data_IF_221587876647
#
_entry.id   IF_221587876647
#
_cell.length_a   1.000
_cell.length_b   1.000
_cell.length_c   1.000
_cell.angle_alpha   90.00
_cell.angle_beta   90.00
_cell.angle_gamma   90.00
#
_symmetry.space_group_name_H-M   'P 1'
#
loop_
_entity.id
_entity.type
_entity.pdbx_description
1 polymer ?
#
# COMPACT_ATOMS: atom_id res chain seq x y z
N UNK A 1 -44.48 6.24 20.04
CA UNK A 1 -43.58 5.40 20.78
C UNK A 1 -43.04 4.02 20.61
N UNK A 2 -44.42 3.31 20.57
CA UNK A 2 -43.81 1.23 20.02
C UNK A 2 -43.69 1.77 18.56
N UNK A 3 -43.34 2.31 17.37
CA UNK A 3 -42.30 2.53 16.09
C UNK A 3 -41.19 2.93 15.93
N UNK A 4 -41.62 3.56 17.01
CA UNK A 4 -39.97 4.05 17.25
C UNK A 4 -38.66 3.40 18.12
N UNK A 5 -39.41 2.21 18.89
CA UNK A 5 -38.94 1.00 19.92
C UNK A 5 -38.63 0.19 18.55
N UNK A 6 -38.99 -0.18 18.05
CA UNK A 6 -39.18 -0.92 16.25
C UNK A 6 -38.05 -0.53 15.90
N UNK A 7 -37.61 0.51 14.44
CA UNK A 7 -36.69 1.01 14.32
C UNK A 7 -35.32 0.87 15.26
N UNK A 8 -35.32 1.45 15.96
CA UNK A 8 -34.10 1.39 17.09
C UNK A 8 -33.80 -0.15 17.28
N UNK A 9 -34.95 -0.82 17.79
CA UNK A 9 -34.33 -2.45 17.50
C UNK A 9 -33.50 -2.90 16.83
N UNK A 10 -33.97 -2.67 15.11
CA UNK A 10 -33.98 -2.92 14.30
C UNK A 10 -32.79 -2.51 13.63
N UNK A 11 -32.21 -1.30 13.75
CA UNK A 11 -30.94 -0.73 13.40
C UNK A 11 -30.04 -1.23 14.16
N UNK A 12 -30.04 -1.85 15.70
CA UNK A 12 -29.21 -2.07 16.77
C UNK A 12 -29.39 -3.68 16.25
N UNK A 13 -29.76 -4.14 16.04
CA UNK A 13 -29.81 -5.81 15.98
C UNK A 13 -29.37 -6.07 14.36
N UNK A 14 -29.16 -5.28 13.12
CA UNK A 14 -28.66 -4.91 12.00
C UNK A 14 -27.31 -4.48 12.42
N UNK A 15 -27.10 -4.21 12.98
CA UNK A 15 -25.49 -3.31 13.06
C UNK A 15 -24.40 -4.52 14.11
N UNK A 16 -25.24 -4.94 15.04
CA UNK A 16 -24.91 -6.47 15.59
C UNK A 16 -24.36 -7.35 14.90
N UNK A 17 -25.58 -7.77 14.20
CA UNK A 17 -25.23 -9.26 13.11
C UNK A 17 -24.23 -8.88 12.27
N UNK A 18 -24.23 -7.51 11.72
CA UNK A 18 -23.39 -7.29 10.39
C UNK A 18 -21.58 -7.03 11.26
N UNK A 19 -21.75 -6.84 12.38
CA UNK A 19 -19.96 -6.94 12.97
C UNK A 19 -19.80 -8.13 13.34
N UNK A 20 -20.83 -8.96 13.89
CA UNK A 20 -20.57 -10.29 14.36
C UNK A 20 -20.19 -11.45 12.80
N UNK A 21 -21.10 -11.54 11.82
CA UNK A 21 -21.02 -11.95 11.02
C UNK A 21 -19.61 -11.62 9.70
N UNK A 22 -19.37 -10.49 9.90
CA UNK A 22 -18.00 -10.17 9.30
C UNK A 22 -16.92 -10.79 9.40
N UNK A 23 -16.31 -11.21 10.52
CA UNK A 23 -15.58 -12.30 11.48
C UNK A 23 -15.34 -13.18 11.13
N UNK A 24 -16.50 -14.10 10.85
CA UNK A 24 -16.38 -15.31 10.94
C UNK A 24 -16.68 -16.16 9.44
N UNK A 25 -16.22 -14.60 8.04
CA UNK A 25 -16.36 -15.86 6.98
C UNK A 25 -15.33 -16.68 6.43
N UNK A 26 -14.31 -16.95 7.37
CA UNK A 26 -13.01 -17.49 6.89
C UNK A 26 -13.59 -18.68 6.97
N UNK A 27 -15.01 -19.11 8.08
CA UNK A 27 -15.19 -20.79 8.53
C UNK A 27 -16.32 -21.07 7.87
N UNK A 28 -16.89 -20.61 7.45
CA UNK A 28 -18.10 -20.78 6.63
C UNK A 28 -17.63 -21.75 5.33
N UNK A 29 -18.49 -22.70 4.84
CA UNK A 29 -18.34 -23.00 3.42
C UNK A 29 -18.71 -22.30 2.36
N UNK A 30 -17.69 -22.04 1.29
CA UNK A 30 -18.17 -21.10 -0.04
C UNK A 30 -19.55 -20.66 -0.48
N UNK A 31 -19.98 -22.41 -0.04
CA UNK A 31 -21.47 -22.26 -0.49
C UNK A 31 -22.34 -21.37 0.37
N UNK A 32 -22.19 -21.22 1.84
CA UNK A 32 -22.76 -20.48 2.48
C UNK A 32 -22.14 -19.39 2.68
N UNK A 33 -21.27 -18.80 2.41
CA UNK A 33 -20.55 -17.01 2.14
C UNK A 33 -21.45 -16.88 1.12
N UNK A 34 -21.42 -17.62 -0.05
CA UNK A 34 -22.26 -16.59 -0.74
C UNK A 34 -23.91 -17.01 -1.03
N UNK A 35 -24.16 -17.45 -0.14
CA UNK A 35 -25.87 -17.08 0.22
C UNK A 35 -26.32 -16.24 1.03
N UNK A 36 -25.71 -16.07 2.16
CA UNK A 36 -24.90 -14.81 3.26
C UNK A 36 -24.93 -13.86 2.77
N UNK A 37 -24.23 -13.41 1.80
CA UNK A 37 -23.55 -12.29 1.21
C UNK A 37 -25.04 -11.58 0.00
N UNK A 38 -25.71 -13.07 -0.86
CA UNK A 38 -26.42 -12.02 -1.79
C UNK A 38 -27.37 -11.79 -0.43
N UNK A 39 -28.07 -12.31 0.64
CA UNK A 39 -29.03 -11.88 1.21
C UNK A 39 -28.89 -10.46 1.84
N UNK A 40 -27.47 -10.21 2.34
CA UNK A 40 -27.00 -9.09 3.00
C UNK A 40 -26.91 -7.74 1.98
N UNK A 41 -27.03 -8.14 0.61
CA UNK A 41 -26.73 -7.32 -0.82
C UNK A 41 -28.06 -7.12 -0.82
N UNK A 42 -29.31 -7.64 -1.01
CA UNK A 42 -30.41 -7.56 -0.78
C UNK A 42 -31.03 -6.69 -0.19
N UNK A 43 -30.37 -6.64 1.22
CA UNK A 43 -31.06 -6.55 2.32
C UNK A 43 -30.43 -4.65 2.25
N UNK A 44 -29.24 -4.64 1.81
CA UNK A 44 -28.83 -3.19 1.95
C UNK A 44 -29.36 -2.50 0.81
N UNK A 45 -29.58 -2.81 -0.65
CA UNK A 45 -30.41 -2.46 -1.46
C UNK A 45 -31.91 -1.93 -1.38
N UNK A 46 -32.23 -3.12 -0.51
CA UNK A 46 -33.81 -2.81 0.12
C UNK A 46 -33.74 -1.56 0.91
N UNK A 47 -33.13 -1.41 1.91
CA UNK A 47 -32.85 -0.25 2.98
C UNK A 47 -31.93 0.97 1.89
N UNK A 48 -31.34 0.78 0.79
CA UNK A 48 -31.30 2.07 0.25
C UNK A 48 -32.49 2.71 -0.84
N UNK A 49 -33.55 1.41 -0.74
CA UNK A 49 -34.87 2.12 -1.52
C UNK A 49 -35.63 2.39 -0.41
N UNK A 50 -35.72 1.79 0.34
CA UNK A 50 -36.51 3.05 1.43
C UNK A 50 -35.93 3.80 1.93
N UNK A 51 -34.46 4.59 2.04
CA UNK A 51 -34.05 5.56 2.56
C UNK A 51 -34.47 6.78 1.38
N UNK A 52 -34.49 5.96 0.03
CA UNK A 52 -34.67 7.02 -1.18
C UNK A 52 -36.00 7.73 -1.26
N UNK A 53 -37.33 6.56 -0.53
CA UNK A 53 -38.19 6.62 -0.90
C UNK A 53 -38.71 7.39 0.41
N UNK A 54 -38.36 7.35 1.37
CA UNK A 54 -38.85 8.37 2.31
C UNK A 54 -38.06 9.87 1.99
N UNK A 55 -37.12 9.97 1.39
CA UNK A 55 -36.31 11.49 0.93
C UNK A 55 -37.60 11.82 -0.19
N UNK A 56 -37.59 11.34 -0.98
CA UNK A 56 -38.53 11.63 -1.97
C UNK A 56 -40.13 11.95 -1.49
N UNK A 57 -40.72 11.62 -0.50
CA UNK A 57 -41.64 11.90 0.54
C UNK A 57 -41.10 13.22 0.84
N UNK A 58 -40.45 13.26 1.76
CA UNK A 58 -39.79 14.85 2.49
C UNK A 58 -39.49 15.83 1.42
N UNK A 59 -39.36 15.81 -0.07
CA UNK A 59 -39.00 16.74 -0.80
C UNK A 59 -39.86 16.97 -1.75
N UNK A 60 -41.43 16.37 -1.99
CA UNK A 60 -42.52 16.20 -2.28
C UNK A 60 -43.56 16.73 -1.02
N UNK A 61 -43.37 17.18 0.54
CA UNK A 61 -43.89 18.00 1.09
C UNK A 61 -43.17 19.48 1.36
N UNK A 62 -42.37 19.41 0.63
CA UNK A 62 -41.34 20.94 0.81
C UNK A 62 -41.85 21.79 -0.03
N UNK A 63 -41.65 20.95 -1.63
CA UNK A 63 -42.19 21.51 -2.98
C UNK A 63 -43.29 21.98 -2.67
N UNK A 64 -44.81 21.02 -2.26
CA UNK A 64 -45.58 21.49 -1.72
C UNK A 64 -46.19 22.72 -0.93
N UNK A 65 -45.42 22.31 0.20
CA UNK A 65 -45.72 24.11 0.87
C UNK A 65 -45.10 25.00 0.47
N UNK A 66 -43.89 25.05 -0.51
CA UNK A 66 -43.32 26.53 -1.12
C UNK A 66 -44.47 26.91 -2.22
N UNK A 67 -45.16 25.78 -3.21
CA UNK A 67 -46.37 25.78 -4.03
C UNK A 67 -47.48 26.93 -3.49
N UNK A 68 -47.32 26.58 -2.27
CA UNK A 68 -48.75 26.88 -1.88
C UNK A 68 -48.48 28.13 -1.37
N UNK A 69 -47.43 28.82 -1.05
CA UNK A 69 -47.05 30.44 -0.49
C UNK A 69 -47.09 31.35 -2.10
N UNK A 70 -46.62 30.23 -3.33
CA UNK A 70 -46.66 31.52 -3.79
C UNK A 70 -47.56 31.81 -5.33
N UNK A 71 -49.01 31.42 -4.84
CA UNK A 71 -50.19 31.70 -5.19
C UNK A 71 -50.49 32.85 -5.69
N UNK A 72 -50.22 34.22 -5.05
CA UNK A 72 -51.04 34.95 -5.52
C UNK A 72 -50.52 36.05 -6.15
N UNK A 73 -49.27 35.96 -7.00
CA UNK A 73 -48.98 37.29 -8.05
C UNK A 73 -48.07 36.76 -9.20
N UNK A 74 -48.78 35.99 -10.51
CA UNK A 74 -48.26 36.26 -11.68
C UNK A 74 -49.68 36.62 -12.59
N UNK A 75 -49.33 37.52 -13.67
CA UNK A 75 -49.79 37.82 -15.09
C UNK A 75 -49.24 36.72 -15.70
N UNK A 76 -50.58 36.87 -17.21
CA UNK A 76 -50.20 35.92 -18.08
C UNK A 76 -49.19 35.85 -18.81
N UNK A 77 -48.10 35.05 -18.89
CA UNK A 77 -47.07 34.72 -19.86
C UNK A 77 -46.89 34.08 -21.43
N UNK A 78 -46.65 34.76 -21.84
CA UNK A 78 -46.99 34.27 -23.86
C UNK A 78 -45.87 33.38 -23.65
N UNK A 79 -46.07 32.31 -24.88
CA UNK A 79 -45.19 31.11 -25.02
C UNK A 79 -44.28 31.39 -25.96
N UNK A 80 -42.84 30.69 -25.75
CA UNK A 80 -41.90 30.68 -26.49
C UNK A 80 -42.03 29.91 -27.38
N UNK A 81 -41.29 30.11 -28.55
CA UNK A 81 -41.22 29.47 -30.02
C UNK A 81 -40.39 28.10 -29.88
N UNK A 82 -41.09 27.12 -30.34
CA UNK A 82 -40.49 25.67 -30.82
C UNK A 82 -39.11 25.81 -31.42
N UNK A 83 -38.01 25.08 -30.84
CA UNK A 83 -36.74 24.73 -31.73
C UNK A 83 -37.13 24.00 -32.69
N UNK A 84 -36.48 24.66 -33.74
CA UNK A 84 -36.22 23.74 -35.12
C UNK A 84 -35.63 22.61 -35.04
N UNK A 85 -35.25 20.78 -35.23
CA UNK A 85 -34.59 19.84 -35.48
C UNK A 85 -33.35 20.18 -36.17
N UNK A 86 -32.36 20.16 -35.30
CA UNK A 86 -30.81 20.08 -36.23
C UNK A 86 -30.90 18.61 -36.68
N UNK A 87 -30.46 19.02 -37.66
CA UNK A 87 -29.98 17.68 -39.32
C UNK A 87 -28.65 16.46 -38.36
N UNK A 88 -28.95 15.35 -38.09
CA UNK A 88 -27.66 14.50 -37.93
C UNK A 88 -26.77 14.25 -39.17
N UNK A 89 -25.27 14.57 -38.47
CA UNK A 89 -24.61 14.30 -39.32
C UNK A 89 -24.50 12.49 -40.56
N UNK A 90 -24.25 12.14 -40.75
CA UNK A 90 -23.91 10.97 -41.52
C UNK A 90 -22.93 10.46 -41.11
N UNK A 91 -22.56 8.94 -41.00
CA UNK A 91 -21.47 8.31 -40.82
C UNK A 91 -20.29 8.48 -41.95
N UNK A 92 -19.29 8.26 -41.76
CA UNK A 92 -18.21 8.02 -42.30
C UNK A 92 -17.81 7.23 -42.17
N UNK A 93 -17.28 6.29 -43.37
CA UNK A 93 -16.94 5.05 -43.76
C UNK A 93 -15.34 4.73 -42.71
N UNK A 94 -15.62 3.59 -42.42
CA UNK A 94 -14.39 2.78 -41.70
C UNK A 94 -13.22 2.63 -42.79
N UNK A 95 -11.76 2.82 -42.44
CA UNK A 95 -11.06 2.68 -43.46
C UNK A 95 -11.17 0.84 -43.38
N UNK A 96 -10.82 0.42 -44.69
CA UNK A 96 -10.60 -1.29 -44.58
C UNK A 96 -9.02 -1.53 -44.63
N UNK A 97 -8.94 -2.42 -43.53
CA UNK A 97 -7.86 -3.47 -43.32
C UNK A 97 -7.09 -3.76 -44.22
N UNK A 98 -5.49 -3.44 -43.94
CA UNK A 98 -4.30 -3.64 -45.07
C UNK A 98 -4.02 -5.06 -44.52
N UNK A 99 -3.98 -6.13 -45.80
CA UNK A 99 -3.51 -7.50 -45.29
C UNK A 99 -2.05 -7.41 -44.71
N UNK A 100 -2.04 -8.37 -43.62
CA UNK A 100 -0.71 -8.71 -43.31
C UNK A 100 0.39 -9.66 -44.24
N UNK A 101 1.38 -9.43 -43.46
CA UNK A 101 2.11 -9.98 -44.55
C UNK A 101 2.85 -11.35 -44.44
N UNK A 102 2.52 -12.05 -45.45
CA UNK A 102 2.72 -13.62 -45.14
C UNK A 102 4.37 -14.51 -44.79
N UNK A 103 4.37 -14.96 -43.91
CA UNK A 103 5.57 -15.83 -43.50
C UNK A 103 6.11 -16.25 -44.00
N UNK A 104 7.51 -15.89 -44.66
CA UNK A 104 8.78 -16.99 -45.52
C UNK A 104 8.61 -18.03 -44.63
N UNK A 105 8.66 -19.29 -45.49
CA UNK A 105 9.21 -20.43 -45.24
C UNK A 105 10.70 -20.47 -44.68
N UNK A 106 10.97 -20.80 -43.71
CA UNK A 106 12.82 -21.47 -43.78
C UNK A 106 13.03 -22.86 -44.03
N UNK A 107 13.86 -23.62 -45.08
CA UNK A 107 14.00 -24.49 -45.18
C UNK A 107 14.74 -25.26 -43.85
N UNK A 108 13.67 -26.71 -43.70
CA UNK A 108 14.81 -27.32 -42.18
C UNK A 108 16.35 -28.11 -43.15
N UNK A 109 17.30 -27.53 -41.84
CA UNK A 109 18.27 -28.07 -41.84
C UNK A 109 18.29 -29.44 -41.53
N UNK A 110 19.48 -30.23 -42.34
CA UNK A 110 19.30 -31.64 -42.28
C UNK A 110 19.42 -32.10 -40.36
N UNK A 111 18.70 -33.22 -40.39
CA UNK A 111 18.98 -33.83 -38.48
C UNK A 111 20.26 -34.87 -38.79
N UNK A 112 20.90 -35.28 -38.20
CA UNK A 112 22.49 -36.15 -38.07
C UNK A 112 21.78 -36.70 -37.23
N UNK A 113 21.48 -38.74 -37.23
CA UNK A 113 21.07 -39.38 -36.33
C UNK A 113 21.94 -39.85 -35.73
N UNK A 114 22.33 -40.19 -34.23
CA UNK A 114 23.24 -40.90 -33.27
C UNK A 114 22.38 -42.26 -33.60
N UNK A 115 22.99 -43.22 -33.42
CA UNK A 115 22.35 -44.49 -32.84
C UNK A 115 22.85 -45.34 -31.93
N UNK A 116 22.28 -44.99 -30.48
CA UNK A 116 22.39 -45.44 -29.30
C UNK A 116 21.22 -45.81 -28.44
N UNK A 117 21.11 -47.27 -28.51
CA UNK A 117 19.78 -48.32 -27.76
C UNK A 117 19.87 -47.88 -26.14
N UNK A 118 18.63 -47.17 -25.68
CA UNK A 118 18.88 -47.75 -24.17
C UNK A 118 17.99 -48.49 -23.92
N UNK A 119 18.47 -49.06 -22.17
CA UNK A 119 17.58 -49.92 -21.70
C UNK A 119 16.14 -49.93 -21.32
N UNK A 120 15.11 -50.39 -21.56
CA UNK A 120 13.76 -50.08 -20.72
C UNK A 120 14.09 -50.05 -19.18
N UNK A 121 14.12 -49.36 -18.15
CA UNK A 121 13.27 -49.54 -17.03
C UNK A 121 12.10 -48.54 -16.58
N UNK A 122 11.55 -49.58 -15.89
CA UNK A 122 10.17 -49.14 -15.54
C UNK A 122 9.85 -47.65 -15.15
N UNK A 123 8.99 -47.07 -15.66
CA UNK A 123 8.76 -45.73 -14.88
C UNK A 123 7.38 -45.67 -14.08
N UNK A 124 8.02 -45.56 -12.85
CA UNK A 124 7.19 -45.25 -11.47
C UNK A 124 6.41 -43.95 -11.80
N UNK A 125 5.10 -43.19 -11.82
CA UNK A 125 4.57 -42.55 -11.44
C UNK A 125 5.73 -42.00 -9.89
N UNK A 126 5.93 -40.75 -9.89
CA UNK A 126 6.34 -40.04 -8.61
C UNK A 126 5.41 -39.19 -8.71
N UNK A 127 4.23 -39.43 -7.74
CA UNK A 127 3.67 -38.93 -6.98
C UNK A 127 4.06 -37.64 -6.65
N UNK A 128 4.42 -36.25 -6.81
CA UNK A 128 4.95 -34.93 -6.19
C UNK A 128 3.77 -35.09 -4.85
N UNK A 129 4.16 -35.73 -3.90
CA UNK A 129 3.93 -35.55 -2.48
C UNK A 129 4.33 -33.88 -1.87
N UNK A 130 3.35 -33.08 -1.45
CA UNK A 130 3.63 -31.76 -1.57
C UNK A 130 4.08 -31.96 0.01
N UNK A 131 4.95 -31.20 0.17
CA UNK A 131 5.48 -31.03 1.63
C UNK A 131 4.69 -30.81 2.48
N UNK A 132 4.10 -31.26 3.43
CA UNK A 132 3.13 -30.85 4.48
C UNK A 132 3.85 -30.04 5.33
N UNK A 133 3.60 -28.93 5.23
CA UNK A 133 3.68 -27.53 5.85
C UNK A 133 3.47 -27.98 7.22
N UNK A 134 5.06 -28.08 7.31
CA UNK A 134 4.81 -28.41 9.04
C UNK A 134 5.14 -26.69 9.68
N UNK A 135 4.09 -26.50 10.33
CA UNK A 135 3.79 -25.29 10.96
C UNK A 135 5.77 -24.78 12.10
N UNK A 136 6.34 -24.19 11.45
CA UNK A 136 7.75 -23.57 12.25
C UNK A 136 7.00 -23.78 13.40
N UNK A 137 7.93 -24.65 14.37
CA UNK A 137 7.84 -24.40 15.71
C UNK A 137 8.55 -23.25 16.11
N UNK A 138 7.31 -22.64 16.57
CA UNK A 138 8.03 -20.70 17.60
C UNK A 138 9.62 -21.05 17.85
N UNK A 139 10.06 -19.86 16.64
CA UNK A 139 11.19 -19.71 16.92
C UNK A 139 11.51 -18.95 18.29
N UNK A 140 12.23 -19.36 19.50
CA UNK A 140 12.38 -18.61 20.47
C UNK A 140 13.30 -17.27 19.51
N UNK A 141 13.04 -16.29 19.76
CA UNK A 141 13.22 -15.18 19.26
C UNK A 141 14.64 -15.20 20.14
N UNK A 142 15.84 -15.44 19.86
CA UNK A 142 17.15 -15.19 20.69
C UNK A 142 17.13 -13.58 19.90
N UNK A 143 16.91 -13.62 20.99
CA UNK A 143 16.98 -11.30 21.34
C UNK A 143 18.50 -11.01 21.67
N UNK A 144 18.89 -11.22 20.62
CA UNK A 144 20.53 -10.83 20.25
C UNK A 144 19.94 -9.27 20.01
N UNK A 145 20.18 -8.76 21.18
CA UNK A 145 20.20 -7.25 21.50
C UNK A 145 21.29 -6.67 20.34
N UNK A 146 20.97 -6.16 19.25
CA UNK A 146 21.58 -5.57 18.71
C UNK A 146 21.71 -4.27 19.61
N UNK A 147 22.96 -4.02 20.41
CA UNK A 147 23.32 -2.83 21.22
C UNK A 147 23.13 -1.65 19.96
N UNK A 148 22.39 -1.24 19.86
CA UNK A 148 22.05 0.29 18.88
C UNK A 148 22.98 0.98 20.11
N UNK A 149 24.36 1.30 19.64
CA UNK A 149 24.66 2.74 20.35
C UNK A 149 24.31 3.76 19.91
N UNK A 150 23.36 4.13 20.29
CA UNK A 150 22.77 5.38 20.58
C UNK A 150 24.34 6.64 20.50
N UNK A 151 24.40 7.15 19.84
CA UNK A 151 25.58 8.55 20.06
C UNK A 151 24.73 9.44 20.35
N UNK A 152 24.68 9.29 21.30
CA UNK A 152 24.06 10.89 22.52
C UNK A 152 24.70 11.75 21.74
N UNK A 153 24.23 12.60 21.37
CA UNK A 153 24.83 13.95 20.74
C UNK A 153 24.64 14.68 21.76
N UNK A 154 26.04 15.05 22.57
CA UNK A 154 26.39 15.34 23.93
C UNK A 154 26.91 16.60 23.38
N UNK A 155 25.49 17.22 23.87
CA UNK A 155 25.26 18.92 23.91
C UNK A 155 26.25 19.57 24.94
N UNK A 156 27.58 20.12 24.53
CA UNK A 156 28.46 20.90 25.42
C UNK A 156 27.89 22.59 25.39
N UNK A 157 27.56 22.59 26.69
CA UNK A 157 26.96 23.92 26.78
C UNK A 157 28.54 24.63 27.22
N UNK A 158 28.92 25.48 26.54
CA UNK A 158 29.63 26.38 27.19
C UNK A 158 29.17 27.77 27.04
N UNK A 159 28.07 28.16 28.76
CA UNK A 159 28.11 29.54 28.31
C UNK A 159 29.14 30.70 27.98
N UNK A 160 27.92 31.49 26.83
CA UNK A 160 28.45 32.80 26.91
C UNK A 160 27.46 33.70 26.85
N UNK A 161 27.12 34.47 27.96
CA UNK A 161 26.62 35.52 27.91
C UNK A 161 26.48 36.60 26.72
N UNK A 162 25.80 36.63 25.99
CA UNK A 162 25.49 38.25 25.23
C UNK A 162 24.15 37.91 25.24
N UNK A 163 23.61 39.14 25.51
CA UNK A 163 22.21 40.12 26.02
C UNK A 163 21.94 40.36 24.59
N UNK A 164 20.82 39.39 23.87
CA UNK A 164 20.17 39.81 22.27
C UNK A 164 18.69 39.83 23.16
N UNK A 165 18.22 41.31 22.52
CA UNK A 165 16.78 42.00 22.25
C UNK A 165 15.69 40.79 22.35
N UNK A 166 14.91 40.52 23.09
CA UNK A 166 13.35 39.47 22.73
C UNK A 166 12.73 39.79 21.47
N UNK A 167 13.37 39.54 20.57
CA UNK A 167 12.26 38.84 19.93
C UNK A 167 11.59 38.23 20.36
N UNK A 168 10.40 38.57 20.54
CA UNK A 168 8.50 37.83 20.34
C UNK A 168 8.74 36.90 19.73
N UNK A 169 9.17 35.85 19.25
CA UNK A 169 8.86 35.06 18.44
C UNK A 169 7.69 34.23 18.82
N UNK A 170 6.10 34.85 18.09
CA UNK A 170 5.15 34.02 18.06
C UNK A 170 5.67 32.47 17.97
N UNK A 171 5.40 31.58 18.62
CA UNK A 171 5.40 30.35 18.83
C UNK A 171 3.70 30.08 17.91
N UNK A 172 4.11 30.16 16.49
CA UNK A 172 3.19 29.85 16.20
C UNK A 172 2.65 28.31 16.25
N UNK A 173 1.91 27.89 17.00
CA UNK A 173 1.68 26.19 17.11
C UNK A 173 1.71 25.55 16.05
N UNK A 174 2.95 24.70 15.84
CA UNK A 174 3.00 23.86 14.97
C UNK A 174 2.22 23.07 14.94
N UNK A 175 1.21 23.50 14.52
CA UNK A 175 -0.10 22.42 13.93
C UNK A 175 0.59 20.81 14.05
N UNK A 176 0.34 20.03 14.73
CA UNK A 176 1.18 19.20 14.42
C UNK A 176 0.30 18.12 13.16
N UNK A 177 1.58 17.85 12.30
CA UNK A 177 1.28 17.16 10.99
C UNK A 177 0.57 15.84 10.68
N UNK A 178 -0.49 15.76 10.35
CA UNK A 178 -1.58 15.39 9.74
C UNK A 178 -1.17 14.09 9.04
N UNK A 179 -1.70 12.42 8.83
CA UNK A 179 -1.60 11.66 8.28
C UNK A 179 -3.09 11.42 6.92
N UNK A 180 -2.94 11.87 5.65
CA UNK A 180 -4.49 12.02 4.87
C UNK A 180 -4.07 10.23 3.85
N UNK A 181 -4.94 9.69 3.44
CA UNK A 181 -5.51 8.41 2.61
C UNK A 181 -5.35 9.43 1.30
N UNK A 182 -4.77 9.45 0.28
CA UNK A 182 -4.86 9.95 -0.85
C UNK A 182 -5.81 8.92 -1.97
N UNK A 183 -6.84 10.17 -2.60
CA UNK A 183 -7.68 9.83 -3.51
C UNK A 183 -7.13 10.50 -5.08
N UNK A 184 -7.41 10.24 -6.25
CA UNK A 184 -6.99 11.25 -7.06
C UNK A 184 -8.19 11.72 -7.55
N UNK A 185 -8.12 12.68 -7.93
CA UNK A 185 -9.56 13.58 -8.94
C UNK A 185 -9.68 13.07 -10.31
N UNK A 186 -9.82 11.91 -10.78
CA UNK A 186 -10.23 11.47 -12.37
C UNK A 186 -11.55 12.51 -12.93
N UNK A 187 -11.70 13.79 -12.82
CA UNK A 187 -12.43 14.47 -13.77
C UNK A 187 -11.06 15.31 -14.78
N UNK A 188 -11.82 15.29 -16.18
CA UNK A 188 -11.58 15.00 -17.47
C UNK A 188 -11.65 16.73 -17.55
N UNK A 189 -10.75 17.55 -17.45
CA UNK A 189 -11.26 18.98 -18.53
C UNK A 189 -11.09 19.08 -19.97
N UNK A 190 -12.08 19.97 -20.66
CA UNK A 190 -11.79 19.88 -21.77
C UNK A 190 -10.69 20.99 -22.20
N UNK A 191 -9.75 20.89 -23.26
CA UNK A 191 -9.85 20.38 -24.15
C UNK A 191 -8.96 18.53 -24.09
N UNK A 192 -8.15 18.64 -23.18
CA UNK A 192 -7.76 17.06 -23.07
C UNK A 192 -6.84 16.97 -21.80
N UNK A 193 -6.94 18.24 -20.68
CA UNK A 193 -5.58 17.83 -19.44
C UNK A 193 -6.38 17.75 -18.68
N UNK A 194 -5.59 16.46 -17.75
CA UNK A 194 -6.46 15.92 -16.66
C UNK A 194 -6.18 17.71 -15.29
N UNK A 195 -7.10 18.12 -14.86
CA UNK A 195 -7.56 19.59 -14.35
C UNK A 195 -8.11 18.69 -12.57
N UNK A 196 -7.88 17.51 -12.61
CA UNK A 196 -8.14 17.00 -11.29
C UNK A 196 -7.34 17.76 -10.28
N UNK A 197 -7.43 17.54 -9.04
CA UNK A 197 -6.84 17.45 -7.69
C UNK A 197 -6.12 16.03 -7.15
N UNK A 198 -6.52 16.25 -6.17
CA UNK A 198 -6.69 15.23 -4.86
C UNK A 198 -7.95 15.55 -3.66
N UNK A 199 -8.25 14.67 -3.67
CA UNK A 199 -8.96 14.45 -2.38
C UNK A 199 -8.22 13.52 -1.25
N UNK A 200 -8.43 14.18 0.02
CA UNK A 200 -7.57 14.07 0.92
C UNK A 200 -8.59 13.50 2.17
N UNK A 201 -8.31 12.48 2.74
CA UNK A 201 -9.54 11.75 3.86
C UNK A 201 -8.30 11.75 5.10
N UNK A 202 -8.76 12.14 5.62
CA UNK A 202 -7.99 12.23 7.14
C UNK A 202 -8.30 10.70 7.79
N UNK A 203 -6.94 10.14 8.00
CA UNK A 203 -6.82 8.72 8.66
C UNK A 203 -7.82 8.93 9.97
N UNK A 204 -8.19 7.79 10.71
CA UNK A 204 -9.20 7.43 11.78
C UNK A 204 -9.92 8.86 12.41
N UNK A 205 -10.77 9.62 11.23
CA UNK A 205 -11.61 10.22 11.65
C UNK A 205 -12.55 9.56 11.74
N UNK A 206 -13.89 10.24 12.33
CA UNK A 206 -15.09 9.58 12.22
C UNK A 206 -15.97 10.01 11.31
N UNK A 207 -16.02 11.13 10.84
CA UNK A 207 -16.74 12.16 9.64
C UNK A 207 -15.40 12.02 8.90
N UNK A 208 -15.47 11.13 7.94
CA UNK A 208 -15.29 10.93 6.55
C UNK A 208 -15.01 12.37 5.68
N UNK A 209 -14.56 13.19 6.42
CA UNK A 209 -14.27 14.41 6.00
C UNK A 209 -13.40 14.44 4.65
N UNK A 210 -13.58 14.81 3.30
CA UNK A 210 -13.16 14.40 2.54
C UNK A 210 -12.71 16.28 2.12
N UNK A 211 -11.32 16.29 2.23
CA UNK A 211 -10.38 17.80 1.53
C UNK A 211 -9.94 17.87 0.19
N UNK A 212 -10.55 18.91 -0.75
CA UNK A 212 -10.05 19.24 -2.15
C UNK A 212 -9.06 19.57 -2.20
N UNK A 213 -7.67 18.83 -2.69
CA UNK A 213 -6.34 20.18 -2.81
C UNK A 213 -6.48 20.32 -4.52
N UNK A 214 -6.10 21.37 -4.87
CA UNK A 214 -5.45 21.09 -6.38
C UNK A 214 -4.08 20.73 -6.45
N UNK A 215 -3.61 20.80 -5.46
CA UNK A 215 -2.01 20.18 -5.94
C UNK A 215 -1.09 19.48 -4.54
N UNK A 216 -0.48 18.43 -4.33
CA UNK A 216 0.97 18.01 -3.61
C UNK A 216 1.86 18.95 -3.97
N UNK A 217 2.21 19.38 -3.03
CA UNK A 217 3.69 20.35 -3.13
C UNK A 217 4.62 19.74 -2.18
N UNK A 218 5.72 19.06 -2.20
CA UNK A 218 6.94 18.34 -1.80
C UNK A 218 7.66 19.25 -0.86
N UNK A 219 7.60 19.31 0.30
CA UNK A 219 8.74 20.08 1.50
C UNK A 219 10.05 19.47 1.26
N UNK A 220 10.26 18.13 1.21
CA UNK A 220 11.94 17.83 0.96
C UNK A 220 11.72 17.20 -0.46
N UNK A 221 13.22 17.32 -0.72
CA UNK A 221 14.08 17.41 -2.17
C UNK A 221 14.01 15.78 -2.64
N UNK A 222 14.25 14.84 -1.53
CA UNK A 222 14.03 14.07 -1.50
C UNK A 222 13.21 12.81 -2.11
N UNK A 223 11.79 13.46 -1.13
CA UNK A 223 10.50 13.16 -1.50
C UNK A 223 9.94 13.55 -3.01
N UNK A 224 10.25 14.22 -3.14
CA UNK A 224 10.35 15.35 -4.42
C UNK A 224 10.50 14.52 -5.49
N UNK A 225 11.68 13.93 -5.38
CA UNK A 225 12.16 13.06 -6.28
C UNK A 225 11.16 11.50 -6.47
N UNK A 226 10.44 11.62 -5.76
CA UNK A 226 9.01 10.04 -5.64
C UNK A 226 8.13 11.27 -6.32
N UNK A 227 8.07 11.91 -5.98
CA UNK A 227 6.67 12.42 -7.10
C UNK A 227 5.68 11.87 -7.95
N UNK A 228 6.69 10.95 -8.77
CA UNK A 228 5.60 10.11 -9.75
C UNK A 228 5.18 9.07 -8.97
N UNK A 229 5.53 8.82 -8.08
CA UNK A 229 5.58 7.32 -7.41
C UNK A 229 3.73 7.77 -6.66
N UNK A 230 4.01 8.63 -5.71
CA UNK A 230 2.75 9.35 -5.22
C UNK A 230 1.67 9.23 -6.68
N UNK A 231 2.27 10.41 -7.54
CA UNK A 231 1.14 11.45 -8.27
C UNK A 231 0.59 10.00 -9.08
N UNK A 232 1.41 9.18 -9.83
CA UNK A 232 0.67 7.92 -10.48
C UNK A 232 0.08 6.43 -9.82
N UNK A 233 0.04 6.51 -8.40
CA UNK A 233 -0.50 5.69 -7.71
C UNK A 233 -2.13 5.47 -7.85
N UNK A 234 -2.71 4.11 -7.69
CA UNK A 234 -4.33 4.29 -7.64
C UNK A 234 -4.50 4.79 -6.33
N UNK A 235 -5.89 4.85 -6.36
CA UNK A 235 -6.86 5.13 -5.94
C UNK A 235 -6.45 4.70 -4.15
N UNK A 236 -6.02 5.54 -3.27
CA UNK A 236 -6.11 5.18 -1.72
C UNK A 236 -4.90 4.06 -1.40
N UNK A 237 -4.16 3.91 -2.48
CA UNK A 237 -2.59 3.09 -2.28
C UNK A 237 -1.44 4.24 -1.50
N UNK A 238 -1.46 5.39 -1.61
CA UNK A 238 -0.81 6.49 -0.72
C UNK A 238 -1.38 6.94 0.46
N UNK A 239 -0.64 7.45 1.46
CA UNK A 239 -0.64 7.69 2.68
C UNK A 239 0.12 9.43 2.41
N UNK A 240 -0.25 10.50 2.68
CA UNK A 240 0.95 11.91 2.87
C UNK A 240 0.39 12.34 4.31
N UNK A 241 1.63 12.81 4.64
CA UNK A 241 1.72 13.48 6.05
C UNK A 241 1.57 14.64 5.80
N UNK A 242 1.26 15.70 6.68
CA UNK A 242 1.42 17.20 6.60
C UNK A 242 0.02 18.37 6.67
N UNK A 243 0.13 19.68 6.31
CA UNK A 243 -0.33 20.34 6.32
C UNK A 243 -1.24 21.11 5.38
N UNK A 244 -2.12 21.63 5.58
CA UNK A 244 -3.08 22.67 4.18
C UNK A 244 -2.47 23.81 4.11
N UNK A 245 -2.43 24.49 2.85
CA UNK A 245 -2.25 25.91 3.16
C UNK A 245 -3.68 26.50 2.58
N UNK A 246 -4.46 26.72 3.29
CA UNK A 246 -5.82 27.26 2.58
C UNK A 246 -5.37 28.39 2.47
N UNK A 247 -6.78 29.30 1.31
CA UNK A 247 -6.61 30.36 0.01
C UNK A 247 -5.44 30.92 -0.24
N UNK A 248 -5.06 29.86 -1.06
CA UNK A 248 -3.54 29.74 -1.88
C UNK A 248 -3.97 30.72 -3.29
N UNK A 249 -3.60 31.63 -3.27
CA UNK A 249 -3.94 32.50 -4.49
C UNK A 249 -2.55 32.68 -5.43
N UNK A 250 -2.88 31.68 -6.63
CA UNK A 250 -2.49 32.10 -7.92
C UNK A 250 -2.97 32.97 -8.86
N UNK A 251 -2.25 32.88 -9.91
CA UNK A 251 -2.55 33.40 -11.30
C UNK A 251 -3.99 32.88 -11.67
N UNK A 252 -4.53 31.60 -11.57
CA UNK A 252 -5.40 31.55 -11.98
C UNK A 252 -6.93 31.05 -10.86
N UNK A 253 -6.95 31.63 -9.42
CA UNK A 253 -7.74 31.72 -8.25
C UNK A 253 -7.05 31.28 -7.25
N UNK A 254 -8.27 31.18 -6.37
CA UNK A 254 -7.82 30.61 -5.11
C UNK A 254 -8.07 29.17 -4.58
N UNK A 255 -7.07 28.87 -4.17
CA UNK A 255 -6.89 27.05 -4.07
C UNK A 255 -6.43 26.90 -2.68
N UNK A 256 -6.84 25.54 -2.68
CA UNK A 256 -6.50 24.71 -1.42
C UNK A 256 -5.02 23.83 -1.80
N UNK A 257 -3.93 24.17 -1.24
CA UNK A 257 -2.69 23.11 -1.74
C UNK A 257 -2.57 22.64 -0.38
N UNK A 258 -1.91 20.92 -0.63
CA UNK A 258 -1.36 20.32 0.43
C UNK A 258 0.49 20.40 0.67
N UNK A 259 0.55 20.74 1.60
CA UNK A 259 2.13 20.66 2.08
C UNK A 259 2.53 19.49 2.18
N UNK A 260 3.08 18.31 1.32
CA UNK A 260 3.50 16.71 1.73
C UNK A 260 4.93 17.39 2.55
N UNK A 261 4.82 16.83 4.00
CA UNK A 261 6.05 16.71 4.68
C UNK A 261 6.67 14.72 4.55
N UNK A 262 5.48 14.22 4.25
CA UNK A 262 6.23 12.59 4.09
C UNK A 262 4.74 12.01 3.44
N UNK A 263 5.44 10.70 2.50
CA UNK A 263 4.91 9.50 2.33
C UNK A 263 4.67 8.70 2.18
N UNK A 264 3.64 7.74 1.93
CA UNK A 264 3.66 6.29 2.68
C UNK A 264 3.00 5.85 1.51
N UNK A 265 3.24 4.17 0.89
CA UNK A 265 3.03 4.05 -0.17
C UNK A 265 2.56 2.45 -0.09
N UNK A 266 1.49 1.90 -0.38
CA UNK A 266 0.60 0.74 -0.12
C UNK A 266 1.36 -0.98 -0.53
N UNK A 267 1.87 -1.30 -0.13
CA UNK A 267 2.65 -3.15 -0.08
C UNK A 267 1.03 -3.65 -0.65
N UNK A 268 1.50 -4.19 -1.67
CA UNK A 268 0.72 -4.77 -2.32
C UNK A 268 0.87 -6.73 -1.98
N UNK A 269 -0.23 -6.74 -1.78
CA UNK A 269 -0.89 -8.49 -1.23
C UNK A 269 -1.15 -8.90 -2.83
N UNK A 270 -0.14 -9.82 -3.34
CA UNK A 270 -0.59 -10.41 -4.61
C UNK A 270 -2.02 -10.95 -4.29
N UNK A 271 -2.85 -10.85 -5.58
CA UNK A 271 -4.30 -11.82 -5.03
C UNK A 271 -3.78 -13.04 -5.49
N UNK A 272 -3.31 -13.85 -4.72
CA UNK A 272 -3.32 -15.37 -4.61
C UNK A 272 -4.90 -15.80 -4.49
N UNK A 273 -5.50 -15.88 -5.90
CA UNK A 273 -6.78 -16.26 -5.87
C UNK A 273 -7.75 -16.33 -4.21
N UNK A 274 -7.61 -14.69 -3.81
CA UNK A 274 -8.55 -14.22 -3.01
C UNK A 274 -9.46 -14.17 -3.91
N UNK A 275 -10.85 -15.16 -3.79
CA UNK A 275 -12.19 -15.02 -4.49
C UNK A 275 -12.00 -13.58 -4.84
N UNK A 276 -12.64 -13.67 -6.17
CA UNK A 276 -12.62 -12.97 -7.28
C UNK A 276 -13.58 -11.48 -6.43
N UNK A 277 -14.59 -12.22 -5.15
CA UNK A 277 -15.42 -11.51 -4.22
C UNK A 277 -14.69 -10.43 -3.43
N UNK A 278 -13.57 -10.70 -3.22
CA UNK A 278 -12.15 -9.91 -2.57
C UNK A 278 -11.96 -8.74 -3.21
N UNK A 279 -11.74 -8.98 -4.44
CA UNK A 279 -11.42 -7.68 -5.41
C UNK A 279 -12.04 -6.47 -4.88
N UNK A 280 -13.46 -6.66 -5.32
CA UNK A 280 -14.98 -5.82 -4.59
C UNK A 280 -14.80 -5.46 -3.58
N UNK A 281 -13.55 -5.29 -2.54
CA UNK A 281 -13.98 -4.88 -1.96
C UNK A 281 -13.86 -3.52 -1.54
N UNK A 282 -15.09 -2.36 -1.53
CA UNK A 282 -15.75 -1.49 -1.77
C UNK A 282 -14.86 -0.20 -0.51
N UNK A 283 -14.67 0.74 -0.89
CA UNK A 283 -13.75 1.70 0.48
C UNK A 283 -14.80 1.66 1.21
N UNK A 284 -15.50 0.84 1.94
CA UNK A 284 -16.14 0.48 3.06
C UNK A 284 -15.45 -0.12 3.85
N UNK A 285 -14.82 -1.23 3.41
CA UNK A 285 -14.10 -1.67 4.72
C UNK A 285 -12.65 -0.96 5.19
N UNK A 286 -12.06 0.15 4.45
CA UNK A 286 -11.33 0.66 4.50
C UNK A 286 -12.07 1.73 5.87
N UNK A 287 -13.20 1.75 5.51
CA UNK A 287 -13.94 3.11 6.64
C UNK A 287 -13.67 2.25 8.35
N UNK A 288 -14.32 1.03 8.16
CA UNK A 288 -13.98 0.39 9.43
C UNK A 288 -12.56 0.00 10.42
N UNK A 289 -11.70 -0.11 9.06
CA UNK A 289 -10.17 -0.31 9.54
C UNK A 289 -9.54 1.02 10.28
N UNK A 290 -8.84 0.67 10.81
CA UNK A 290 -7.66 1.98 11.55
C UNK A 290 -6.40 1.79 11.63
N UNK A 291 -6.14 2.33 11.27
CA UNK A 291 -4.44 2.81 11.05
C UNK A 291 -3.50 2.90 12.04
N UNK A 292 -2.75 2.26 12.28
CA UNK A 292 -1.18 2.87 13.34
C UNK A 292 -0.12 2.27 12.99
N UNK A 293 0.35 3.17 13.97
CA UNK A 293 2.11 2.62 14.25
C UNK A 293 2.23 1.82 14.82
N UNK A 294 3.26 0.62 14.76
CA UNK A 294 3.77 -0.30 15.87
C UNK A 294 4.49 0.03 16.27
N UNK A 295 5.06 -0.14 17.40
CA UNK A 295 5.89 0.11 18.25
C UNK A 295 6.51 -1.06 19.15
N UNK A 296 7.67 -1.58 19.59
CA UNK A 296 8.06 -2.29 21.03
C UNK A 296 7.58 -1.30 22.12
N UNK A 297 7.03 -2.09 22.90
CA UNK A 297 6.94 -1.86 24.43
C UNK A 297 8.04 -1.86 24.85
N UNK A 298 8.67 -1.30 25.65
CA UNK A 298 10.09 -1.73 26.68
C UNK A 298 9.09 -1.77 27.95
N UNK A 299 8.17 -2.61 28.10
CA UNK A 299 7.48 -3.11 29.16
C UNK A 299 8.26 -4.55 28.97
N UNK A 300 9.14 -4.42 30.27
CA UNK A 300 9.80 -5.96 30.92
C UNK A 300 8.54 -6.71 31.82
N UNK A 301 8.47 -7.69 31.10
CA UNK A 301 7.53 -8.57 31.65
C UNK A 301 8.45 -9.51 32.88
N UNK A 302 7.60 -9.74 34.07
CA UNK A 302 8.21 -10.82 34.82
C UNK A 302 7.86 -12.48 34.49
N UNK A 303 6.65 -12.02 33.67
CA UNK A 303 5.99 -13.80 33.27
C UNK A 303 5.92 -13.50 31.58
N UNK A 304 6.59 -14.30 30.50
CA UNK A 304 6.82 -14.18 29.49
C UNK A 304 5.02 -14.52 29.16
N UNK A 305 4.12 -15.04 29.57
CA UNK A 305 2.61 -16.10 29.02
C UNK A 305 1.66 -15.11 28.46
N UNK A 306 2.18 -13.47 29.17
CA UNK A 306 0.90 -12.60 29.21
C UNK A 306 0.92 -11.68 28.49
N UNK A 307 2.83 -10.77 28.23
CA UNK A 307 2.93 -9.80 27.92
C UNK A 307 3.03 -9.48 26.42
N UNK A 308 2.74 -8.45 26.10
CA UNK A 308 2.45 -7.71 24.66
C UNK A 308 3.95 -6.87 24.78
N UNK A 309 4.60 -7.34 23.82
CA UNK A 309 5.72 -7.10 23.47
C UNK A 309 5.40 -5.88 22.45
N UNK A 310 4.10 -5.69 22.56
CA UNK A 310 4.07 -4.95 20.63
C UNK A 310 2.75 -3.63 21.35
N UNK A 311 3.11 -2.22 21.14
CA UNK A 311 1.73 -1.54 20.97
C UNK A 311 1.32 -1.32 19.94
N UNK A 312 0.21 -0.81 19.13
CA UNK A 312 -0.50 -0.27 18.28
C UNK A 312 -0.74 0.86 18.70
N UNK A 313 -0.08 2.72 18.07
CA UNK A 313 -0.21 3.89 18.38
C UNK A 313 -1.13 4.51 17.16
N UNK A 314 -2.43 4.76 17.52
CA UNK A 314 -3.52 5.31 16.56
C UNK A 314 -2.88 6.40 16.04
N UNK A 315 -3.24 6.12 15.10
CA UNK A 315 -2.79 7.54 13.90
C UNK A 315 -4.05 8.96 14.31
N UNK A 316 -3.10 9.84 13.88
CA UNK A 316 -4.12 10.83 14.03
C UNK A 316 -5.21 11.26 15.71
N UNK A 317 -4.90 10.72 16.55
CA UNK A 317 -5.69 10.49 17.51
C UNK A 317 -4.90 11.88 18.42
N UNK A 318 -5.76 12.41 18.93
CA UNK A 318 -5.28 13.82 20.31
C UNK A 318 -4.79 12.90 21.38
N UNK A 319 -5.22 12.22 21.86
CA UNK A 319 -5.19 10.93 23.17
C UNK A 319 -3.76 9.66 22.34
N UNK A 320 -2.68 9.95 23.40
CA UNK A 320 -1.79 8.77 22.89
C UNK A 320 -2.64 7.40 22.93
N UNK A 321 -3.71 7.07 22.30
CA UNK A 321 -4.46 5.64 22.01
C UNK A 321 -3.37 4.83 21.82
N UNK A 322 -2.94 4.08 22.79
CA UNK A 322 -2.50 2.80 22.47
C UNK A 322 -3.22 1.55 22.44
N UNK A 323 -3.25 0.43 22.00
CA UNK A 323 -3.83 -0.79 21.91
C UNK A 323 -2.44 -2.13 22.47
N UNK A 324 -2.51 -2.50 23.21
CA UNK A 324 -1.54 -4.09 23.50
C UNK A 324 -1.77 -4.72 22.31
N UNK A 325 -0.82 -5.38 21.79
CA UNK A 325 -1.35 -6.30 20.93
C UNK A 325 -0.19 -7.63 21.31
N UNK A 326 -0.67 -8.80 21.69
CA UNK A 326 0.48 -10.12 21.67
C UNK A 326 0.91 -10.47 20.45
N UNK A 327 0.09 -10.68 19.51
CA UNK A 327 0.79 -11.01 18.24
C UNK A 327 -0.45 -10.46 17.08
N UNK A 328 0.17 -10.52 15.82
CA UNK A 328 -0.66 -10.01 14.97
C UNK A 328 -0.25 -11.07 13.49
N UNK A 329 -1.23 -10.91 12.48
CA UNK A 329 -1.19 -12.11 11.69
C UNK A 329 -0.77 -11.08 10.66
N UNK A 330 0.11 -11.00 9.17
CA UNK A 330 0.51 -10.20 7.81
C UNK A 330 0.56 -11.41 6.84
N UNK A 331 -0.16 -10.79 5.70
CA UNK A 331 -0.52 -11.32 4.89
C UNK A 331 0.69 -11.79 3.93
N UNK A 332 1.75 -11.07 3.90
CA UNK A 332 3.10 -10.85 3.14
C UNK A 332 4.29 -12.15 3.22
N UNK A 333 4.12 -12.67 4.41
CA UNK A 333 5.01 -14.07 4.43
C UNK A 333 4.28 -15.08 3.77
N UNK A 334 3.06 -15.22 3.46
CA UNK A 334 2.91 -16.12 3.21
C UNK A 334 2.15 -16.19 1.64
N UNK A 335 2.05 -14.77 1.11
CA UNK A 335 1.29 -14.07 -0.45
C UNK A 335 2.58 -13.92 -1.33
N UNK A 336 3.54 -13.68 -0.36
CA UNK A 336 4.91 -13.01 -1.53
C UNK A 336 6.13 -14.02 -1.14
N UNK A 337 6.38 -14.74 -2.03
CA UNK A 337 7.78 -15.27 -2.27
C UNK A 337 8.69 -14.67 -1.91
N UNK A 338 9.68 -14.92 -1.13
CA UNK A 338 11.33 -14.66 -0.78
C UNK A 338 10.94 -13.23 -0.02
N UNK A 339 9.97 -12.78 0.86
CA UNK A 339 9.37 -11.31 1.35
C UNK A 339 10.82 -11.42 1.67
N UNK A 340 11.22 -9.74 2.14
CA UNK A 340 11.91 -9.24 3.11
C UNK A 340 11.54 -8.88 4.48
N UNK A 341 11.03 -9.96 5.61
CA UNK A 341 10.57 -10.35 6.73
C UNK A 341 11.31 -9.53 7.44
N UNK A 342 13.11 -9.34 7.39
CA UNK A 342 13.45 -8.54 8.02
C UNK A 342 13.22 -7.02 7.94
N UNK A 343 13.57 -6.48 7.03
CA UNK A 343 13.24 -5.10 6.62
C UNK A 343 11.73 -4.89 7.29
N UNK A 344 10.62 -5.87 6.61
CA UNK A 344 9.30 -5.29 7.16
C UNK A 344 9.45 -5.17 9.06
N UNK A 345 9.53 -6.07 9.70
CA UNK A 345 9.98 -6.03 10.85
C UNK A 345 10.96 -4.88 11.26
N UNK A 346 11.92 -4.29 10.84
CA UNK A 346 12.35 -3.27 11.83
C UNK A 346 11.55 -2.55 11.11
N UNK A 347 11.05 -2.07 9.68
CA UNK A 347 10.26 -0.49 9.48
C UNK A 347 9.03 -0.66 10.41
N UNK A 348 8.61 -1.89 10.77
CA UNK A 348 7.43 -1.64 11.91
C UNK A 348 7.51 -1.33 13.21
N UNK A 349 8.93 -1.61 13.47
CA UNK A 349 9.03 -1.58 15.01
C UNK A 349 10.27 -0.68 15.60
N UNK A 350 11.21 -0.44 15.04
CA UNK A 350 12.46 -0.37 15.13
C UNK A 350 12.53 1.43 14.94
N UNK A 351 12.48 1.55 13.37
CA UNK A 351 12.62 3.04 13.10
C UNK A 351 10.79 3.50 13.15
N UNK A 352 10.84 4.64 14.15
CA UNK A 352 9.68 4.80 14.24
C UNK A 352 9.26 5.95 12.81
N UNK A 353 7.52 5.88 13.13
CA UNK A 353 6.67 6.15 11.86
C UNK A 353 7.13 5.70 10.35
N UNK A 354 8.02 4.58 10.14
CA UNK A 354 8.43 4.72 8.74
C UNK A 354 7.18 3.64 8.10
N UNK A 355 6.58 3.18 8.86
CA UNK A 355 5.35 1.71 8.64
C UNK A 355 4.16 2.47 9.07
N UNK A 356 2.89 2.38 8.13
CA UNK A 356 1.77 2.72 8.52
C UNK A 356 0.85 1.65 8.58
N UNK A 357 0.25 0.80 9.35
CA UNK A 357 -0.56 -0.50 9.66
C UNK A 357 -1.98 -0.08 9.30
N UNK A 358 -2.67 -0.77 8.32
CA UNK A 358 -3.99 -1.01 8.04
C UNK A 358 -4.28 -2.23 9.11
N UNK A 359 -4.58 -2.00 10.32
CA UNK A 359 -4.93 -3.24 11.36
C UNK A 359 -6.83 -3.54 11.52
N UNK A 360 -7.10 -4.34 11.09
CA UNK A 360 -8.65 -5.29 11.35
C UNK A 360 -8.88 -5.87 12.93
N UNK A 361 -9.21 -5.38 13.76
CA UNK A 361 -9.70 -5.84 15.17
C UNK A 361 -10.83 -6.28 14.70
N UNK A 362 -11.05 -7.52 14.86
CA UNK A 362 -12.23 -8.85 14.87
C UNK A 362 -12.24 -9.44 16.36
N UNK A 363 -13.61 -9.10 16.80
CA UNK A 363 -13.71 -9.49 18.51
C UNK A 363 -13.42 -10.84 18.36
N UNK A 364 -12.72 -11.24 19.37
CA UNK A 364 -12.27 -12.64 19.99
C UNK A 364 -11.38 -13.32 18.89
N UNK A 365 -10.74 -12.77 17.95
CA UNK A 365 -9.83 -13.33 17.28
C UNK A 365 -8.25 -12.18 17.43
N UNK A 366 -7.53 -12.94 16.97
CA UNK A 366 -5.87 -11.63 16.56
C UNK A 366 -5.97 -10.79 16.02
N UNK A 367 -5.82 -9.11 16.25
CA UNK A 367 -5.50 -8.00 15.33
C UNK A 367 -5.01 -9.08 14.23
N UNK A 368 -5.04 -8.73 13.03
CA UNK A 368 -4.56 -8.75 11.44
C UNK A 368 -4.32 -7.47 10.81
N UNK A 369 -3.34 -7.40 10.13
CA UNK A 369 -2.54 -6.35 9.10
C UNK A 369 -3.21 -6.77 7.54
N UNK A 370 -4.42 -6.34 7.49
CA UNK A 370 -5.05 -6.30 6.00
C UNK A 370 -4.18 -5.67 5.10
N UNK A 371 -3.10 -4.01 5.45
CA UNK A 371 -2.49 -3.45 4.54
C UNK A 371 -1.27 -2.95 5.18
N UNK A 372 -0.27 -2.79 4.88
CA UNK A 372 1.04 -1.89 5.39
C UNK A 372 1.62 -1.19 4.43
N UNK A 373 1.68 0.21 4.90
CA UNK A 373 2.45 1.48 3.72
C UNK A 373 3.90 1.73 4.49
N UNK A 374 4.35 1.63 3.28
CA UNK A 374 5.99 1.97 3.76
C UNK A 374 6.58 2.97 3.22
N UNK A 375 7.10 4.11 4.29
CA UNK A 375 7.48 5.34 3.80
C UNK A 375 8.48 5.38 2.36
N UNK A 376 8.23 6.77 2.00
CA UNK A 376 9.22 6.80 0.78
C UNK A 376 9.63 8.18 0.99
N UNK A 377 11.09 8.50 0.54
CA UNK A 377 11.84 7.45 -0.34
C UNK A 377 12.31 6.42 0.92
N UNK A 378 12.44 5.14 0.46
CA UNK A 378 13.33 4.02 1.37
C UNK A 378 14.68 3.96 0.72
N UNK A 379 16.05 3.31 1.50
CA UNK A 379 16.29 3.81 2.59
C UNK A 379 16.23 4.88 3.14
N UNK A 380 16.21 5.46 3.92
CA UNK A 380 16.11 6.64 4.95
C UNK A 380 16.60 6.59 6.14
N UNK A 381 17.72 6.44 6.14
CA UNK A 381 18.85 7.21 5.47
C UNK A 381 19.57 6.91 4.68
N UNK A 382 19.77 7.29 3.97
CA UNK A 382 21.11 6.75 2.32
C UNK A 382 21.84 5.74 2.96
N UNK A 383 21.95 4.91 2.21
CA UNK A 383 23.12 2.95 2.68
C UNK A 383 24.76 3.85 2.26
N UNK A 384 25.41 4.05 3.55
CA UNK A 384 26.74 4.51 3.01
C UNK A 384 27.32 3.71 1.43
N UNK A 385 28.23 3.83 1.19
CA UNK A 385 29.27 3.52 0.29
C UNK A 385 29.89 2.37 0.37
N UNK A 386 29.29 1.26 0.01
CA UNK A 386 30.36 -0.14 0.25
C UNK A 386 31.71 0.26 -0.32
N UNK A 387 32.61 -0.15 0.87
CA UNK A 387 33.98 -0.06 0.27
C UNK A 387 34.28 -1.73 0.24
N UNK A 388 34.14 -2.04 -1.16
CA UNK A 388 34.75 -3.25 -1.27
C UNK A 388 36.40 -3.37 -1.37
N UNK A 389 36.61 -4.41 -0.73
CA UNK A 389 37.96 -4.95 -0.90
C UNK A 389 38.13 -5.58 -2.21
N UNK A 390 38.92 -5.81 -3.10
CA UNK A 390 39.57 -6.45 -4.01
C UNK A 390 39.57 -7.83 -3.27
N UNK A 391 39.14 -9.11 -3.83
CA UNK A 391 38.96 -10.57 -3.52
C UNK A 391 39.68 -10.81 -4.30
N UNK A 392 40.89 -11.97 -3.68
CA UNK A 392 41.49 -13.05 -4.49
C UNK A 392 40.85 -13.98 -5.92
N UNK A 393 41.35 -13.91 -6.97
CA UNK A 393 40.68 -15.17 -8.31
C UNK A 393 39.70 -15.64 -8.20
N UNK A 394 39.63 -16.46 -7.31
CA UNK A 394 38.92 -17.72 -6.40
C UNK A 394 38.11 -17.69 -5.54
N UNK A 395 37.78 -16.38 -4.97
CA UNK A 395 36.96 -15.30 -3.74
C UNK A 395 36.00 -14.37 -4.70
N UNK A 396 34.84 -14.70 -4.31
CA UNK A 396 33.75 -13.64 -4.43
C UNK A 396 33.71 -12.83 -3.28
N UNK A 397 33.32 -11.49 -3.47
CA UNK A 397 32.88 -10.86 -2.35
C UNK A 397 31.25 -10.48 -1.93
N UNK A 398 31.72 -11.10 -0.35
CA UNK A 398 29.90 -11.37 -0.28
C UNK A 398 29.66 -10.38 0.99
N UNK A 399 28.23 -10.40 0.87
CA UNK A 399 27.70 -9.11 1.47
C UNK A 399 26.62 -9.64 2.51
N UNK A 400 26.44 -8.71 4.01
CA UNK A 400 25.26 -9.18 4.79
C UNK A 400 24.18 -8.01 4.73
N UNK A 401 22.86 -8.29 4.17
CA UNK A 401 21.88 -7.53 4.12
C UNK A 401 21.18 -7.18 5.18
N UNK A 402 21.49 -5.75 5.93
CA UNK A 402 20.86 -5.22 7.07
C UNK A 402 19.67 -4.91 6.72
N UNK A 403 18.95 -4.81 8.07
CA UNK A 403 17.33 -4.97 8.24
C UNK A 403 16.90 -3.09 7.76
N UNK A 404 17.77 -2.38 7.15
CA UNK A 404 17.41 -0.96 6.18
C UNK A 404 17.87 -1.32 5.26
N UNK A 405 17.76 -2.63 4.41
CA UNK A 405 18.24 -2.63 2.77
C UNK A 405 19.36 -2.52 2.20
N UNK A 406 20.27 -2.32 3.13
CA UNK A 406 21.60 -1.80 2.64
C UNK A 406 22.69 -2.99 3.02
N UNK A 407 23.58 -3.06 2.21
CA UNK A 407 24.74 -4.01 1.91
C UNK A 407 25.52 -4.07 2.59
N UNK A 408 25.98 -4.82 3.48
CA UNK A 408 27.79 -4.43 3.97
C UNK A 408 28.47 -5.77 3.70
N UNK A 409 29.50 -4.83 3.33
CA UNK A 409 31.03 -5.50 3.13
C UNK A 409 31.17 -6.74 3.92
N UNK A 410 31.21 -7.98 3.75
CA UNK A 410 31.37 -8.93 5.15
C UNK A 410 32.64 -9.37 4.91
N UNK A 411 33.36 -9.83 3.58
CA UNK A 411 34.37 -10.49 3.15
C UNK A 411 34.21 -10.69 1.68
N UNK A 412 35.44 -11.98 1.88
CA UNK A 412 35.89 -12.68 0.39
C UNK A 412 35.59 -14.09 0.61
N UNK A 413 34.42 -14.71 0.04
CA UNK A 413 34.42 -16.16 -0.29
C UNK A 413 34.85 -17.36 -1.21
N UNK A 414 35.45 -18.21 -0.93
CA UNK A 414 35.54 -19.04 -1.78
C UNK A 414 34.74 -19.29 -3.15
N UNK A 415 34.84 -18.92 -4.70
CA UNK A 415 33.56 -19.17 -4.85
C UNK A 415 33.01 -20.83 -4.91
N UNK A 416 32.05 -21.34 -5.01
CA UNK A 416 31.27 -22.48 -4.78
C UNK A 416 30.63 -22.56 -6.19
N UNK A 417 29.89 -23.92 -6.34
CA UNK A 417 28.77 -24.42 -7.64
C UNK A 417 27.40 -23.75 -7.09
N UNK A 418 26.99 -22.76 -7.78
CA UNK A 418 25.68 -22.05 -7.29
C UNK A 418 24.98 -23.07 -8.45
N UNK A 419 23.45 -23.09 -7.89
CA UNK A 419 22.31 -23.46 -8.18
C UNK A 419 21.92 -22.46 -9.11
N UNK A 420 21.44 -22.71 -10.67
CA UNK A 420 20.92 -21.90 -11.67
C UNK A 420 19.36 -21.27 -11.09
N UNK A 421 18.95 -22.00 -10.23
CA UNK A 421 17.42 -21.65 -9.64
C UNK A 421 17.03 -20.18 -9.35
N UNK A 422 16.72 -19.25 -10.61
CA UNK A 422 16.11 -17.97 -10.33
C UNK A 422 14.85 -18.22 -10.40
N UNK A 423 14.21 -17.73 -8.84
CA UNK A 423 13.12 -17.49 -8.04
C UNK A 423 12.30 -16.33 -9.18
N UNK A 424 11.29 -16.33 -9.58
CA UNK A 424 10.38 -15.22 -10.00
C UNK A 424 9.43 -14.58 -8.75
N UNK A 425 9.24 -13.45 -8.64
CA UNK A 425 8.67 -12.72 -7.89
C UNK A 425 6.90 -12.57 -8.55
N UNK A 426 6.00 -12.13 -7.26
CA UNK A 426 4.49 -11.97 -7.67
C UNK A 426 4.50 -10.21 -8.19
N UNK A 427 3.57 -10.26 -8.57
CA UNK A 427 3.00 -8.61 -9.33
C UNK A 427 3.79 -7.67 -8.01
N UNK A 428 3.76 -6.62 -8.70
CA UNK A 428 4.23 -5.46 -7.23
C UNK A 428 5.92 -5.49 -6.59
N UNK A 429 6.30 -6.43 -7.26
CA UNK A 429 8.03 -6.96 -6.86
C UNK A 429 8.57 -7.24 -7.94
N UNK A 430 9.92 -6.60 -7.66
CA UNK A 430 11.21 -7.14 -8.29
C UNK A 430 11.82 -7.70 -7.56
N UNK A 431 12.43 -9.08 -8.24
CA UNK A 431 13.52 -9.53 -7.89
C UNK A 431 14.84 -9.24 -7.84
N UNK A 432 15.45 -9.02 -6.57
CA UNK A 432 17.11 -8.43 -6.07
C UNK A 432 17.60 -9.45 -5.82
N UNK A 433 18.99 -9.36 -6.14
CA UNK A 433 19.84 -10.54 -5.84
C UNK A 433 21.52 -9.74 -5.43
N UNK A 434 22.15 -10.31 -4.21
CA UNK A 434 23.32 -10.19 -4.03
C UNK A 434 24.01 -11.38 -3.15
N UNK A 435 25.36 -11.63 -3.42
CA UNK A 435 26.27 -12.62 -2.99
C UNK A 435 26.12 -12.75 -1.21
N UNK A 436 25.28 -13.84 -0.87
CA UNK A 436 25.07 -13.68 0.55
C UNK A 436 26.33 -13.88 1.31
N UNK A 437 26.48 -13.87 2.06
CA UNK A 437 27.51 -14.57 3.53
C UNK A 437 27.22 -16.04 3.80
N UNK A 438 28.52 -16.75 3.64
CA UNK A 438 27.94 -18.45 3.91
C UNK A 438 27.33 -18.66 2.71
N UNK A 439 27.15 -18.12 1.53
CA UNK A 439 27.15 -18.63 0.26
C UNK A 439 28.18 -19.49 -0.96
N UNK A 440 29.10 -18.87 -0.03
CA UNK A 440 30.37 -19.11 -1.66
C UNK A 440 30.46 -18.54 -2.77
N UNK A 441 30.07 -17.06 -2.65
CA UNK A 441 29.59 -16.00 -3.68
C UNK A 441 27.99 -16.40 -4.45
N UNK A 442 27.24 -17.69 -3.58
CA UNK A 442 26.09 -17.54 -4.78
C UNK A 442 25.16 -16.76 -4.16
N UNK A 443 24.56 -15.92 -5.20
CA UNK A 443 23.40 -15.17 -5.00
C UNK A 443 22.31 -15.44 -4.28
N UNK A 444 22.39 -15.06 -3.08
CA UNK A 444 20.87 -14.60 -2.14
C UNK A 444 19.76 -13.80 -2.99
N UNK A 445 18.39 -14.32 -3.53
CA UNK A 445 17.22 -13.80 -3.71
C UNK A 445 16.29 -13.11 -2.90
N UNK A 446 16.03 -12.17 -3.01
CA UNK A 446 14.78 -11.74 -2.42
C UNK A 446 13.51 -11.03 -3.04
N UNK A 447 12.36 -11.02 -2.86
CA UNK A 447 11.29 -10.00 -3.51
C UNK A 447 10.99 -8.66 -2.96
N UNK A 448 11.35 -7.49 -3.72
CA UNK A 448 11.19 -6.43 -2.94
C UNK A 448 10.35 -5.54 -3.75
N UNK A 449 9.34 -4.89 -3.20
CA UNK A 449 7.94 -3.85 -3.35
C UNK A 449 8.94 -3.11 -4.61
N UNK A 450 7.79 -2.94 -6.06
CA UNK A 450 8.66 -2.01 -6.37
C UNK A 450 9.80 -0.55 -7.01
N UNK A 451 8.07 0.10 -6.00
CA UNK A 451 8.30 1.33 -5.62
C UNK A 451 9.03 2.25 -4.38
N UNK A 452 9.80 0.78 -4.17
CA UNK A 452 11.64 0.78 -3.28
C UNK A 452 12.04 1.42 -3.72
N UNK A 453 12.56 0.84 -4.97
CA UNK A 453 13.52 1.14 -6.19
C UNK A 453 14.71 0.12 -5.78
N UNK A 454 15.32 -0.54 -6.73
CA UNK A 454 16.50 -1.76 -6.53
C UNK A 454 17.52 -1.08 -5.10
N UNK A 455 17.60 -1.96 -4.06
CA UNK A 455 18.43 -1.47 -3.11
C UNK A 455 20.10 -0.88 -3.78
N UNK A 456 20.31 0.45 -3.42
CA UNK A 456 21.43 1.40 -3.76
C UNK A 456 22.82 0.26 -4.20
N UNK A 457 22.99 -0.42 -4.96
CA UNK A 457 23.90 -0.96 -5.60
C UNK A 457 25.22 0.25 -6.09
N UNK A 458 25.86 0.34 -5.28
CA UNK A 458 26.81 1.44 -5.15
C UNK A 458 27.83 1.76 -6.21
N UNK A 459 27.69 0.47 -7.21
CA UNK A 459 27.92 0.44 -8.34
C UNK A 459 27.07 0.47 -9.15
N UNK A 460 26.46 1.70 -9.70
CA UNK A 460 26.72 1.91 -11.06
C UNK A 460 27.54 0.77 -11.64
N UNK A 461 26.92 -0.19 -12.03
CA UNK A 461 27.29 -1.40 -12.69
C UNK A 461 28.25 -0.81 -13.82
N UNK A 462 29.76 -1.31 -13.25
CA UNK A 462 30.63 -0.89 -14.33
C UNK A 462 30.62 -1.86 -15.31
N UNK A 463 29.84 -1.15 -16.19
CA UNK A 463 30.02 -1.50 -17.85
C UNK A 463 31.41 -2.34 -17.67
N UNK A 464 31.55 -3.27 -17.55
CA UNK A 464 32.69 -4.37 -17.38
C UNK A 464 32.25 -4.79 -19.27
N UNK A 465 33.42 -3.73 -19.54
CA UNK A 465 33.61 -3.84 -21.19
C UNK A 465 33.66 -5.93 -21.50
N UNK A 466 31.96 -6.48 -21.89
CA UNK A 466 31.96 -7.31 -21.96
C UNK A 466 33.47 -7.77 -23.10
N UNK A 467 34.90 -8.25 -23.05
CA UNK A 467 35.50 -8.28 -23.89
C UNK A 467 35.07 -9.07 -24.56
N UNK A 468 35.14 -9.07 -26.44
CA UNK A 468 34.49 -10.21 -27.40
C UNK A 468 34.79 -11.27 -26.91
N UNK A 469 34.63 -12.41 -26.82
CA UNK A 469 34.77 -13.71 -26.64
C UNK A 469 35.13 -14.01 -27.67
N UNK A 470 36.46 -14.00 -28.17
CA UNK A 470 37.19 -14.30 -29.27
C UNK A 470 37.54 -15.71 -29.68
N UNK A 471 36.32 -16.51 -30.10
CA UNK A 471 36.46 -17.71 -30.69
C UNK A 471 37.41 -17.78 -31.64
N UNK A 472 38.62 -19.02 -30.91
CA UNK A 472 39.40 -19.22 -32.12
C UNK A 472 39.77 -20.67 -32.84
#
# INVERSE_FOLDING_TARGET
MKKTLVLVFICLVSSFLVTTVRCNLDELDPYEETRFRTRLEAEQELARFAAMANHDVELNYDLAQEAVSNMDTVPPETSPPTPEPTKTPEPTPAPTPEPSPVPKTEKPKATITPTTKPKSTMVTRNVVERPHVVRPKPIAQQSNMIKIVERSSKKSTKSHHTTKKDKKKDKKDDEDDKYYIVKQDQRVCKPAQSCGGYYLYKLNDKAIEKMYVSKLEFQDPKLAANDSVVRNSFDYDIIVRGNFKLDFKDNTGKYNKFIVAGAYKKLQVPVVELSKSHVQQSASWMFNSRFYFLKHNDIQCLEAQHCSNISAELINSKKDQTIAINDFEEPYSRSVTLFDMQWFTYKSFTVQKQMIHLITDCEGKSPSIASSFASIPDPDPECDQIKSTECKSDHSSVYERMPNRCLNFAGCEENKFCSLAIPVCEDGYTLSSYSAVGGGGCPSYLCIADFLGSPITTTKQQKTKRHPIITK
#
